data_IF_926567657910
#
_entry.id   IF_926567657910
#
_cell.length_a   1.000
_cell.length_b   1.000
_cell.length_c   1.000
_cell.angle_alpha   90.00
_cell.angle_beta   90.00
_cell.angle_gamma   90.00
#
_symmetry.space_group_name_H-M   'P 1'
#
loop_
_entity.id
_entity.type
_entity.pdbx_description
1 polymer ?
#
# COMPACT_ATOMS: atom_id res chain seq x y z
N UNK A 1 5.29 -11.73 7.07
CA UNK A 1 5.70 -10.64 6.16
C UNK A 1 3.86 -10.68 5.76
N UNK A 2 3.40 -8.90 5.68
CA UNK A 2 1.79 -9.11 5.50
C UNK A 2 1.77 -8.36 4.20
N UNK A 3 0.82 -8.85 3.80
CA UNK A 3 0.31 -7.98 2.08
C UNK A 3 -0.22 -6.61 2.42
N UNK A 4 -0.02 -6.23 1.38
CA UNK A 4 -0.78 -4.73 1.45
C UNK A 4 -2.29 -5.12 2.07
N UNK A 5 -2.89 -5.99 1.09
CA UNK A 5 -4.79 -5.86 1.54
C UNK A 5 -4.66 -5.98 2.72
N UNK A 6 -3.76 -6.53 3.44
CA UNK A 6 -3.81 -6.77 5.12
C UNK A 6 -3.35 -5.84 6.21
N UNK A 7 -2.55 -5.17 5.90
CA UNK A 7 -2.16 -3.82 6.61
C UNK A 7 -2.99 -2.57 6.23
N UNK A 8 -3.79 -2.84 4.82
CA UNK A 8 -4.82 -1.88 4.70
C UNK A 8 -6.20 -2.23 5.42
N UNK A 9 -6.38 -3.63 5.70
CA UNK A 9 -7.56 -4.38 6.58
C UNK A 9 -7.49 -3.66 7.92
N UNK A 10 -5.96 -3.84 8.75
CA UNK A 10 -5.98 -3.13 9.52
C UNK A 10 -5.99 -2.38 10.04
N UNK A 11 -5.59 -1.43 9.09
CA UNK A 11 -5.54 -0.14 9.24
C UNK A 11 -7.51 0.35 9.25
N UNK A 12 -8.30 -0.46 9.20
CA UNK A 12 -9.63 -0.24 8.47
C UNK A 12 -9.87 0.91 7.58
N UNK A 13 -8.75 1.20 6.42
CA UNK A 13 -9.05 1.68 5.43
C UNK A 13 -9.78 1.07 3.98
N UNK A 14 -10.48 1.78 3.30
CA UNK A 14 -10.41 1.16 1.97
C UNK A 14 -9.83 1.84 0.75
N UNK A 15 -9.56 0.72 -0.32
CA UNK A 15 -8.42 1.07 -1.12
C UNK A 15 -8.59 2.49 -1.92
N UNK A 16 -9.76 3.22 -1.57
CA UNK A 16 -10.24 4.51 -2.12
C UNK A 16 -9.58 5.40 -1.22
N UNK A 17 -9.84 5.06 0.04
CA UNK A 17 -9.24 5.62 1.47
C UNK A 17 -7.64 6.00 1.20
N UNK A 18 -7.41 4.91 0.78
CA UNK A 18 -5.84 5.05 0.69
C UNK A 18 -5.08 5.35 -0.37
N UNK A 19 -5.82 5.33 -1.28
CA UNK A 19 -5.46 6.07 -2.39
C UNK A 19 -5.10 7.77 -2.07
N UNK A 20 -6.54 7.92 -1.86
CA UNK A 20 -6.29 9.41 -1.42
C UNK A 20 -6.08 10.41 -0.34
N UNK A 21 -5.57 9.13 0.52
CA UNK A 21 -4.11 9.53 1.63
C UNK A 21 -2.64 9.60 1.06
N UNK A 22 -2.62 8.70 0.09
CA UNK A 22 -1.21 8.47 -0.83
C UNK A 22 -1.00 9.09 -1.70
N UNK A 23 -2.25 9.79 -2.07
CA UNK A 23 -2.04 10.81 -3.56
C UNK A 23 -1.78 9.88 -4.57
N UNK A 24 -2.21 8.95 -4.49
CA UNK A 24 -1.67 7.52 -5.33
C UNK A 24 -3.09 7.40 -6.14
N UNK A 25 -3.46 7.14 -7.66
CA UNK A 25 -4.16 6.34 -8.30
C UNK A 25 -4.86 5.30 -7.80
N UNK A 26 -6.32 5.01 -7.53
CA UNK A 26 -7.41 3.97 -7.03
C UNK A 26 -6.69 3.05 -7.94
N UNK A 27 -6.56 2.73 -8.94
CA UNK A 27 -6.37 1.74 -10.09
C UNK A 27 -4.74 1.15 -9.87
N UNK A 28 -3.86 1.90 -9.06
CA UNK A 28 -2.49 1.77 -8.72
C UNK A 28 -2.59 1.04 -7.11
N UNK A 29 -3.42 1.88 -6.65
CA UNK A 29 -3.47 0.92 -5.34
C UNK A 29 -4.16 -0.57 -5.00
N UNK A 30 -5.54 -0.74 -5.97
CA UNK A 30 -5.80 -1.39 -6.54
C UNK A 30 -5.16 -2.86 -6.94
N UNK A 31 -4.29 -2.64 -7.99
CA UNK A 31 -3.27 -3.00 -8.41
C UNK A 31 -2.31 -3.81 -7.16
N UNK A 32 -1.44 -2.96 -6.81
CA UNK A 32 -0.73 -3.44 -5.65
C UNK A 32 -1.48 -4.38 -4.09
N UNK A 33 -2.66 -3.75 -4.15
CA UNK A 33 -3.52 -4.87 -2.89
C UNK A 33 -3.64 -6.07 -3.33
N UNK A 34 -3.89 -6.06 -4.72
CA UNK A 34 -4.21 -7.70 -5.40
C UNK A 34 -3.05 -8.76 -6.07
N UNK A 35 -1.91 -7.89 -5.58
CA UNK A 35 -0.74 -8.29 -5.99
C UNK A 35 -0.52 -8.63 -7.69
N UNK A 36 -1.35 -7.81 -8.43
CA UNK A 36 -1.98 -8.12 -9.73
C UNK A 36 -0.68 -7.29 -10.89
N UNK A 37 0.67 -7.39 -10.41
CA UNK A 37 1.91 -6.97 -11.19
C UNK A 37 2.09 -5.45 -10.58
N UNK A 38 3.53 -5.22 -11.01
CA UNK A 38 4.40 -4.33 -10.88
C UNK A 38 3.77 -2.67 -10.78
N UNK A 39 4.25 -2.07 -9.57
CA UNK A 39 3.63 -0.47 -9.43
C UNK A 39 5.44 0.31 -9.41
N UNK A 40 5.08 1.11 -9.31
CA UNK A 40 6.50 2.57 -9.72
C UNK A 40 6.77 2.23 -7.52
N UNK A 41 8.26 2.37 -7.87
CA UNK A 41 8.88 2.66 -6.94
C UNK A 41 8.27 3.56 -5.13
N UNK A 42 8.37 4.58 -5.92
CA UNK A 42 7.69 5.81 -5.28
C UNK A 42 6.10 5.79 -4.94
N UNK A 43 5.00 5.71 -6.09
CA UNK A 43 3.76 4.91 -5.48
C UNK A 43 3.97 4.19 -4.78
N UNK A 44 4.61 3.06 -4.32
CA UNK A 44 4.48 2.35 -3.41
C UNK A 44 5.13 2.58 -1.84
N UNK A 45 5.98 3.61 -2.06
CA UNK A 45 6.18 3.47 -0.76
C UNK A 45 5.11 5.23 -0.01
N UNK A 46 4.95 6.06 -1.32
CA UNK A 46 3.57 6.89 -0.64
C UNK A 46 2.66 5.84 0.21
N UNK A 47 2.39 4.58 -0.68
CA UNK A 47 1.51 3.84 -0.27
C UNK A 47 2.11 3.63 1.45
N UNK A 48 2.69 2.74 2.04
CA UNK A 48 3.35 2.58 2.64
C UNK A 48 3.77 3.52 3.80
N UNK A 49 4.14 5.06 3.48
CA UNK A 49 3.88 6.10 4.28
C UNK A 49 2.24 6.09 4.65
N UNK A 50 1.66 6.78 3.84
CA UNK A 50 0.18 6.27 4.21
C UNK A 50 -0.25 5.47 5.31
N UNK A 51 -0.05 4.16 5.17
CA UNK A 51 -0.44 3.53 6.30
C UNK A 51 0.49 3.50 7.70
N UNK A 52 1.65 3.70 7.17
CA UNK A 52 2.78 3.91 8.83
C UNK A 52 1.79 5.08 9.56
N UNK A 53 1.37 5.97 8.83
CA UNK A 53 0.84 7.21 9.58
C UNK A 53 -0.23 7.10 10.11
N UNK A 54 -1.32 6.24 9.44
CA UNK A 54 -2.21 5.29 10.01
C UNK A 54 -2.60 4.70 10.89
N UNK A 55 -1.65 3.73 11.02
CA UNK A 55 -1.05 2.29 12.39
C UNK A 55 -0.53 3.10 13.28
N UNK A 56 0.12 4.03 13.61
CA UNK A 56 1.52 4.48 13.88
C UNK A 56 2.82 3.31 13.77
N UNK A 57 2.47 3.06 12.63
CA UNK A 57 3.84 1.79 12.64
C UNK A 57 4.56 2.40 11.76
N UNK A 58 5.57 1.61 11.07
CA UNK A 58 7.31 1.40 10.66
C UNK A 58 7.52 0.36 9.41
N UNK A 59 5.84 0.34 8.78
CA UNK A 59 6.58 -1.03 7.31
C UNK A 59 7.40 -0.26 6.72
N UNK A 60 8.46 -1.24 6.14
CA UNK A 60 9.12 -0.80 4.61
C UNK A 60 8.49 -1.90 3.90
N UNK A 61 8.99 -1.26 2.55
CA UNK A 61 8.69 -2.26 1.49
C UNK A 61 8.73 -3.72 1.37
N UNK A 62 10.21 -3.79 2.11
CA UNK A 62 11.02 -5.25 2.16
C UNK A 62 9.90 -6.62 3.08
N UNK A 63 8.82 -5.47 4.02
CA UNK A 63 7.80 -6.02 4.86
C UNK A 63 6.58 -6.26 4.26
N UNK A 64 5.93 -6.12 2.67
CA UNK A 64 5.50 -5.98 2.19
C UNK A 64 5.20 -7.18 1.27
N UNK A 65 4.40 -8.24 1.58
CA UNK A 65 4.25 -9.63 0.56
C UNK A 65 3.77 -8.97 -0.49
N UNK A 66 4.23 -9.51 -1.77
CA UNK A 66 3.67 -9.63 -3.20
C UNK A 66 3.54 -8.25 -4.09
N UNK A 67 4.24 -7.22 -3.19
CA UNK A 67 4.39 -6.23 -3.65
C UNK A 67 5.15 -6.01 -4.85
N UNK A 68 5.17 -6.17 -6.08
CA UNK A 68 6.17 -6.06 -7.29
C UNK A 68 6.30 -4.39 -7.80
N UNK A 69 7.89 -4.27 -7.43
CA UNK A 69 8.34 -2.62 -7.91
C UNK A 69 8.77 -3.21 -9.74
N UNK A 70 8.19 -1.84 -10.52
CA UNK A 70 8.71 -1.83 -11.66
C UNK A 70 9.90 -0.16 -11.41
#
# INVERSE_FOLDING_TARGET
MATLQEIREEAGLSVSDLAKRAEVDYKTVKKADESSGSIHRFKALALIKALNQELGTEYKLEDIDGLTLH
#
